data_IF_048252302182
#
_entry.id   IF_048252302182
#
_cell.length_a   1.000
_cell.length_b   1.000
_cell.length_c   1.000
_cell.angle_alpha   90.00
_cell.angle_beta   90.00
_cell.angle_gamma   90.00
#
_symmetry.space_group_name_H-M   'P 1'
#
loop_
_entity.id
_entity.type
_entity.pdbx_description
1 polymer ?
#
# COMPACT_ATOMS: atom_id res chain seq x y z
N UNK A 1 -32.97 40.55 -46.46
CA UNK A 1 -31.80 41.57 -46.10
C UNK A 1 -31.48 41.22 -44.90
N UNK A 2 -30.54 40.86 -44.72
CA UNK A 2 -30.17 40.00 -43.23
C UNK A 2 -29.43 40.85 -42.40
N UNK A 3 -29.86 40.66 -41.26
CA UNK A 3 -29.01 42.17 -40.07
C UNK A 3 -28.34 41.29 -39.22
N UNK A 4 -27.05 41.55 -39.05
CA UNK A 4 -26.40 40.71 -38.07
C UNK A 4 -26.46 40.96 -36.67
N UNK A 5 -26.39 40.01 -35.68
CA UNK A 5 -26.91 39.93 -34.27
C UNK A 5 -25.36 40.30 -33.48
N UNK A 6 -26.24 41.55 -33.35
CA UNK A 6 -25.14 42.57 -32.46
C UNK A 6 -24.63 42.00 -31.51
N UNK A 7 -22.38 42.11 -30.98
CA UNK A 7 -22.33 42.11 -29.55
C UNK A 7 -22.87 42.34 -28.32
N UNK A 8 -23.86 41.24 -28.12
CA UNK A 8 -24.26 40.90 -26.72
C UNK A 8 -23.57 40.31 -26.01
N UNK A 9 -22.02 40.63 -25.54
CA UNK A 9 -21.69 40.93 -23.96
C UNK A 9 -22.27 39.57 -23.57
N UNK A 10 -21.52 38.69 -23.21
CA UNK A 10 -21.25 37.44 -22.36
C UNK A 10 -21.34 37.73 -21.07
N UNK A 11 -22.19 36.96 -20.19
CA UNK A 11 -22.58 37.08 -18.98
C UNK A 11 -21.61 36.02 -18.53
N UNK A 12 -20.44 36.55 -17.78
CA UNK A 12 -19.81 35.84 -17.01
C UNK A 12 -20.40 35.00 -16.07
N UNK A 13 -19.45 33.71 -16.15
CA UNK A 13 -19.49 32.54 -15.25
C UNK A 13 -19.36 32.83 -13.89
N UNK A 14 -20.55 33.13 -13.54
CA UNK A 14 -20.35 32.94 -11.88
C UNK A 14 -22.09 32.06 -11.43
N UNK A 15 -22.16 31.43 -11.68
CA UNK A 15 -23.05 30.62 -11.43
C UNK A 15 -22.85 29.14 -11.01
N UNK A 16 -21.68 28.34 -10.56
CA UNK A 16 -21.52 27.65 -10.68
C UNK A 16 -20.25 26.80 -9.67
N UNK A 17 -20.17 27.87 -8.61
CA UNK A 17 -19.52 27.18 -7.60
C UNK A 17 -20.25 28.04 -5.84
N UNK A 18 -21.17 27.07 -5.96
CA UNK A 18 -21.97 26.70 -4.78
C UNK A 18 -22.74 25.20 -4.92
N UNK A 19 -22.31 24.69 -6.05
CA UNK A 19 -22.64 22.89 -5.54
C UNK A 19 -22.09 22.29 -4.19
N UNK A 20 -22.41 21.93 -3.12
CA UNK A 20 -22.00 21.40 -2.19
C UNK A 20 -21.10 19.99 -2.78
N UNK A 21 -20.09 20.09 -2.61
CA UNK A 21 -19.69 18.46 -3.33
C UNK A 21 -20.17 17.71 -2.42
N UNK A 22 -20.94 17.25 -2.60
CA UNK A 22 -21.50 15.53 -2.14
C UNK A 22 -20.73 14.98 -1.59
N UNK A 23 -20.22 14.42 -0.50
CA UNK A 23 -18.84 13.20 0.17
C UNK A 23 -19.60 12.20 -0.94
N UNK A 24 -18.70 11.74 -1.70
CA UNK A 24 -18.68 10.72 -2.38
C UNK A 24 -18.38 9.50 -1.40
N UNK A 25 -19.06 8.67 -0.79
CA UNK A 25 -18.86 7.83 0.31
C UNK A 25 -17.86 6.70 -0.34
N UNK A 26 -16.52 7.10 0.32
CA UNK A 26 -15.22 6.23 -0.49
C UNK A 26 -16.35 4.99 0.01
N UNK A 27 -16.40 4.47 -1.19
CA UNK A 27 -17.02 2.64 -0.89
C UNK A 27 -15.79 1.99 -0.27
N UNK A 28 -16.53 1.55 0.89
CA UNK A 28 -15.55 0.44 1.70
C UNK A 28 -15.22 -0.42 1.21
N UNK A 29 -13.41 -0.51 1.33
CA UNK A 29 -12.90 -2.09 1.20
C UNK A 29 -14.06 -2.97 1.01
N UNK A 30 -13.43 -4.56 0.45
CA UNK A 30 -14.15 -5.97 0.34
C UNK A 30 -14.24 -5.74 2.14
N UNK A 31 -15.28 -6.96 2.53
CA UNK A 31 -15.88 -6.99 3.69
C UNK A 31 -14.56 -7.39 4.47
N UNK A 32 -14.13 -7.51 5.86
CA UNK A 32 -13.37 -8.37 6.57
C UNK A 32 -13.60 -9.96 6.45
N UNK A 33 -12.52 -10.41 5.78
CA UNK A 33 -12.35 -11.26 5.49
C UNK A 33 -13.06 -11.84 3.80
N UNK A 34 -13.11 -10.96 3.71
CA UNK A 34 -13.20 -10.93 1.72
C UNK A 34 -11.63 -11.41 1.28
N UNK A 35 -11.58 -12.48 0.67
CA UNK A 35 -10.30 -13.35 -0.08
C UNK A 35 -10.90 -12.92 -1.55
N UNK A 36 -11.67 -12.61 -2.15
CA UNK A 36 -12.02 -12.28 -3.83
C UNK A 36 -11.40 -11.66 -4.32
N UNK A 37 -10.34 -11.07 -3.81
CA UNK A 37 -9.38 -9.74 -4.47
C UNK A 37 -8.04 -11.28 -4.51
N UNK A 38 -7.83 -12.30 -3.81
CA UNK A 38 -7.11 -13.03 -3.86
C UNK A 38 -7.51 -14.06 -5.17
N UNK A 39 -8.69 -14.73 -4.97
CA UNK A 39 -8.96 -15.71 -6.10
C UNK A 39 -9.49 -15.36 -7.29
N UNK A 40 -10.16 -14.14 -7.35
CA UNK A 40 -10.75 -13.64 -8.38
C UNK A 40 -10.96 -12.13 -8.85
N UNK A 41 -9.71 -11.32 -8.20
CA UNK A 41 -9.43 -10.23 -8.20
C UNK A 41 -7.90 -9.71 -9.61
N UNK A 42 -7.62 -8.78 -9.42
CA UNK A 42 -5.90 -8.19 -9.98
C UNK A 42 -5.21 -8.98 -10.01
N UNK A 43 -4.28 -9.84 -8.41
CA UNK A 43 -3.95 -10.49 -8.59
C UNK A 43 -4.27 -11.84 -9.20
N UNK A 44 -5.32 -12.88 -9.28
CA UNK A 44 -5.51 -13.81 -10.17
C UNK A 44 -5.36 -13.45 -11.81
N UNK A 45 -5.23 -12.84 -12.15
CA UNK A 45 -4.85 -12.48 -13.77
C UNK A 45 -3.63 -11.88 -13.96
N UNK A 46 -2.91 -11.72 -12.64
CA UNK A 46 -1.40 -11.55 -12.93
C UNK A 46 -0.38 -12.14 -12.99
N UNK A 47 -0.54 -13.47 -11.68
CA UNK A 47 0.11 -14.16 -11.28
C UNK A 47 0.20 -15.93 -12.15
N UNK A 48 1.17 -15.77 -12.10
CA UNK A 48 1.68 -17.25 -12.70
C UNK A 48 1.25 -18.16 -11.66
N UNK A 49 0.70 -19.67 -11.84
CA UNK A 49 0.28 -20.69 -10.77
C UNK A 49 1.52 -20.92 -9.53
N UNK A 50 2.95 -20.84 -10.08
CA UNK A 50 3.70 -20.71 -9.03
C UNK A 50 3.88 -19.89 -8.50
N UNK A 51 3.48 -18.85 -8.66
CA UNK A 51 2.84 -17.25 -7.70
C UNK A 51 1.71 -17.36 -6.85
N UNK A 52 0.99 -18.37 -7.73
CA UNK A 52 -0.17 -18.37 -6.69
C UNK A 52 -0.32 -18.99 -5.59
N UNK A 53 0.55 -20.12 -6.14
CA UNK A 53 0.94 -21.34 -5.08
C UNK A 53 1.53 -20.36 -3.65
N UNK A 54 2.93 -19.69 -3.88
CA UNK A 54 3.43 -18.51 -3.39
C UNK A 54 2.76 -17.86 -2.50
N UNK A 55 1.58 -17.45 -3.10
CA UNK A 55 1.06 -16.10 -2.31
C UNK A 55 -0.18 -17.10 -1.49
N UNK A 56 -0.61 -18.51 -1.62
CA UNK A 56 -1.39 -19.04 -0.96
C UNK A 56 -0.54 -19.47 0.64
N UNK A 57 1.05 -20.14 0.05
CA UNK A 57 1.78 -20.52 0.75
C UNK A 57 1.91 -18.89 1.80
N UNK A 58 2.44 -18.03 1.31
CA UNK A 58 2.52 -17.08 2.16
C UNK A 58 0.98 -16.43 2.84
N UNK A 59 0.46 -16.32 2.33
CA UNK A 59 -1.10 -16.16 3.28
C UNK A 59 -1.41 -16.81 4.88
N UNK A 60 -0.77 -17.84 4.83
CA UNK A 60 -0.86 -19.09 5.73
C UNK A 60 0.41 -18.28 6.56
N UNK A 61 1.45 -17.67 6.74
CA UNK A 61 2.04 -17.44 7.55
C UNK A 61 1.56 -16.27 7.99
N UNK A 62 1.97 -16.07 9.56
CA UNK A 62 1.14 -15.15 10.55
C UNK A 62 2.64 -14.50 11.16
N UNK A 63 2.45 -13.52 11.43
CA UNK A 63 3.18 -12.77 12.01
C UNK A 63 4.71 -12.28 11.16
N UNK A 64 5.64 -11.50 11.90
CA UNK A 64 6.84 -11.40 11.29
C UNK A 64 8.63 -12.17 12.39
N UNK A 65 7.75 -13.31 12.93
CA UNK A 65 8.79 -13.29 14.13
C UNK A 65 9.89 -14.35 13.80
N UNK A 66 9.39 -15.21 11.92
CA UNK A 66 11.01 -15.71 11.32
C UNK A 66 11.74 -14.59 10.83
N UNK A 67 11.04 -13.55 10.03
CA UNK A 67 11.83 -12.35 9.52
C UNK A 67 12.51 -11.52 10.72
N UNK A 68 12.06 -11.56 11.80
CA UNK A 68 12.80 -10.44 12.80
C UNK A 68 13.86 -11.63 13.34
N UNK A 69 13.61 -12.88 13.38
CA UNK A 69 14.73 -13.72 13.89
C UNK A 69 15.96 -13.58 12.99
N UNK A 70 16.16 -13.85 11.33
CA UNK A 70 16.67 -13.41 10.69
C UNK A 70 17.55 -12.21 10.28
N UNK A 71 16.80 -11.37 11.00
CA UNK A 71 17.06 -10.07 10.24
C UNK A 71 17.84 -9.60 12.01
N UNK A 72 17.74 -10.05 13.54
CA UNK A 72 18.75 -10.16 14.39
C UNK A 72 19.79 -11.41 13.27
N UNK A 73 19.65 -12.03 13.43
CA UNK A 73 21.08 -13.05 12.81
C UNK A 73 21.83 -12.27 12.05
N UNK A 74 21.09 -11.74 11.32
CA UNK A 74 22.13 -10.78 9.97
C UNK A 74 22.70 -9.56 10.52
N UNK A 75 22.00 -8.64 11.44
CA UNK A 75 22.77 -8.01 12.09
C UNK A 75 24.01 -8.64 13.07
N UNK A 76 23.63 -9.11 13.74
CA UNK A 76 24.62 -9.63 14.22
C UNK A 76 26.35 -10.16 13.10
N UNK A 77 26.09 -10.72 12.12
CA UNK A 77 26.89 -11.08 11.04
C UNK A 77 27.36 -9.78 10.34
N UNK A 78 26.84 -8.92 10.39
CA UNK A 78 26.76 -7.17 9.61
C UNK A 78 27.98 -6.63 10.95
N UNK A 79 27.83 -7.01 12.13
CA UNK A 79 28.92 -6.29 13.20
C UNK A 79 30.04 -7.36 13.44
N UNK A 80 29.98 -8.67 12.99
CA UNK A 80 31.45 -9.23 12.92
C UNK A 80 31.79 -9.07 11.92
N UNK A 81 31.69 -8.44 10.55
CA UNK A 81 32.10 -8.27 9.09
C UNK A 81 33.24 -6.59 9.18
N UNK A 82 34.57 -6.77 9.18
CA UNK A 82 35.20 -5.46 9.92
C UNK A 82 35.00 -4.35 8.37
N UNK A 83 34.49 -5.12 7.65
CA UNK A 83 34.12 -4.11 6.19
C UNK A 83 32.75 -3.21 6.31
N UNK A 84 31.70 -3.68 7.18
CA UNK A 84 30.52 -2.85 7.24
C UNK A 84 30.74 -1.41 7.32
N UNK A 85 29.99 -0.73 6.58
CA UNK A 85 29.39 0.47 7.00
C UNK A 85 28.76 0.91 7.83
N UNK A 86 28.91 1.82 9.17
CA UNK A 86 27.78 2.43 10.19
C UNK A 86 26.49 2.44 9.30
N UNK A 87 26.38 3.18 8.23
CA UNK A 87 25.39 3.11 7.40
C UNK A 87 24.35 2.15 7.27
N UNK A 88 25.04 1.14 6.84
CA UNK A 88 24.40 -0.55 6.94
C UNK A 88 23.89 -1.25 7.71
N UNK A 89 24.81 -0.66 9.34
CA UNK A 89 24.05 -0.92 10.78
C UNK A 89 22.93 -0.46 11.10
N UNK A 90 22.77 0.80 10.91
CA UNK A 90 21.72 2.36 10.92
C UNK A 90 20.49 1.57 10.61
N UNK A 91 20.89 1.02 8.98
CA UNK A 91 19.50 0.81 8.04
C UNK A 91 18.81 -0.49 8.30
N UNK A 92 20.29 -1.53 8.59
CA UNK A 92 19.28 -2.64 9.59
C UNK A 92 18.46 -2.73 10.84
N UNK A 93 19.39 -1.80 11.65
CA UNK A 93 18.56 -1.37 12.58
C UNK A 93 17.24 -0.91 12.88
N UNK A 94 17.15 0.22 11.69
CA UNK A 94 15.77 0.89 11.53
C UNK A 94 14.75 -0.46 10.80
N UNK A 95 15.20 -1.12 9.89
CA UNK A 95 14.50 -2.07 9.10
C UNK A 95 13.81 -3.07 10.59
N UNK A 96 14.47 -4.00 11.18
CA UNK A 96 14.28 -4.77 12.52
C UNK A 96 13.49 -3.68 13.67
N UNK A 97 13.73 -2.65 13.99
CA UNK A 97 12.49 -1.84 14.98
C UNK A 97 11.11 -1.72 14.15
N UNK A 98 11.33 -1.37 12.86
CA UNK A 98 10.25 -1.24 12.18
C UNK A 98 9.03 -2.87 11.69
N UNK A 99 10.13 -3.79 11.36
CA UNK A 99 9.42 -5.03 12.05
C UNK A 99 8.51 -5.57 13.24
N UNK A 100 9.13 -5.01 14.22
CA UNK A 100 8.65 -5.08 15.42
C UNK A 100 7.61 -4.60 15.70
N UNK A 101 7.63 -3.53 15.66
CA UNK A 101 6.58 -2.15 15.48
C UNK A 101 5.40 -2.97 14.73
N UNK A 102 5.31 -3.66 13.89
CA UNK A 102 4.20 -3.92 12.93
C UNK A 102 4.08 -5.19 12.83
N UNK A 103 4.86 -5.82 13.59
CA UNK A 103 4.42 -7.19 14.64
C UNK A 103 3.12 -6.90 15.50
N UNK A 104 3.69 -5.96 16.60
CA UNK A 104 3.00 -5.80 17.95
C UNK A 104 2.03 -4.91 17.37
N UNK A 105 1.68 -4.19 16.23
CA UNK A 105 0.49 -3.74 15.94
C UNK A 105 -0.72 -4.65 15.36
N UNK A 106 -0.11 -5.46 14.56
CA UNK A 106 -0.68 -6.22 13.76
C UNK A 106 -1.36 -7.43 14.84
N UNK A 107 -0.67 -7.71 15.90
CA UNK A 107 -1.27 -8.85 17.11
C UNK A 107 -1.50 -10.00 17.32
N UNK A 108 0.20 -10.63 15.58
CA UNK A 108 0.15 -12.05 15.44
C UNK A 108 1.72 -12.02 16.09
N UNK A 109 1.33 -13.02 17.21
CA UNK A 109 2.46 -13.50 18.43
C UNK A 109 2.13 -15.18 17.36
#
# INVERSE_FOLDING_TARGET
>A
MTTEPTSQDIPLVRAAIDRPAEFTSRQRGGQPGNQNARTHGFYALCLTPTEQDALESAAGIKGLTHEIALMRVKIFSLIAEPSTSSEILIKAVRALTRMVDVQDKVGIH
#
